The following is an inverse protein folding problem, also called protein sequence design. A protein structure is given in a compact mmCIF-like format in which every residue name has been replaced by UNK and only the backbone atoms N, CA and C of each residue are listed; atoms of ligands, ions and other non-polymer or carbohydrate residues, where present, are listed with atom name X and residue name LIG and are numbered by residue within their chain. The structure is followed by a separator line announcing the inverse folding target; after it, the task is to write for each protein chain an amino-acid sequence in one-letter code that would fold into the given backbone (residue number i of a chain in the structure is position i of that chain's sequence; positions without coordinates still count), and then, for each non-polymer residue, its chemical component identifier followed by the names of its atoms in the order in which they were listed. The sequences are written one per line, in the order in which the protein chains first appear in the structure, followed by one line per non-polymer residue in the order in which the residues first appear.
data_IF_307511951018
#
_entry.id   IF_307511951018
#
_cell.length_a   1.000
_cell.length_b   1.000
_cell.length_c   1.000
_cell.angle_alpha   90.00
_cell.angle_beta   90.00
_cell.angle_gamma   90.00
#
_symmetry.space_group_name_H-M   'P 1'
#
loop_
_entity.id
_entity.type
_entity.pdbx_description
1 polymer ?
#
# COMPACT_ATOMS: atom_id res chain seq x y z
N UNK A 1 -0.71 13.11 -20.14
CA UNK A 1 -1.61 13.89 -20.96
C UNK A 1 -1.52 14.13 -22.42
N UNK A 2 -2.64 13.90 -23.14
CA UNK A 2 -2.76 14.30 -24.19
C UNK A 2 -3.50 15.24 -24.92
N UNK A 3 -3.01 15.49 -26.20
CA UNK A 3 -3.68 16.79 -26.66
C UNK A 3 -4.52 16.18 -27.85
N UNK A 4 -5.54 16.39 -27.69
CA UNK A 4 -6.97 15.99 -29.23
C UNK A 4 -6.63 16.81 -30.21
N UNK A 5 -6.86 16.64 -31.57
CA UNK A 5 -7.00 17.14 -32.57
C UNK A 5 -7.71 18.69 -32.70
N UNK A 6 -8.61 18.73 -31.65
CA UNK A 6 -9.46 20.07 -30.97
C UNK A 6 -9.28 20.63 -30.25
N UNK A 7 -7.93 20.61 -29.89
CA UNK A 7 -6.88 20.92 -28.70
C UNK A 7 -7.22 21.35 -27.34
N UNK A 8 -8.29 20.20 -26.74
CA UNK A 8 -8.63 19.49 -25.61
C UNK A 8 -7.35 18.80 -24.76
N UNK A 9 -7.02 19.58 -23.70
CA UNK A 9 -5.83 18.46 -23.27
C UNK A 9 -6.38 17.43 -21.95
N UNK A 10 -6.39 16.11 -22.62
CA UNK A 10 -7.01 15.14 -21.70
C UNK A 10 -5.59 14.55 -21.24
N UNK A 11 -6.45 13.79 -19.83
CA UNK A 11 -5.10 12.55 -19.11
C UNK A 11 -5.70 11.53 -19.19
N UNK A 12 -4.81 10.55 -20.30
CA UNK A 12 -5.06 9.43 -20.88
C UNK A 12 -4.82 8.53 -19.91
N UNK A 13 -3.76 8.95 -18.67
CA UNK A 13 -4.35 7.73 -17.54
C UNK A 13 -3.82 8.96 -16.30
N UNK A 14 -4.39 8.30 -15.12
CA UNK A 14 -3.67 8.66 -13.86
C UNK A 14 -3.76 7.73 -12.60
N UNK A 15 -2.32 7.48 -12.31
CA UNK A 15 -2.30 7.24 -11.09
C UNK A 15 -2.48 7.87 -9.61
N UNK A 16 -3.50 7.44 -8.48
CA UNK A 16 -3.94 8.72 -7.57
C UNK A 16 -3.14 7.88 -6.14
N UNK A 17 -2.18 8.07 -5.16
CA UNK A 17 -2.21 7.56 -4.15
C UNK A 17 -2.49 8.38 -3.18
N UNK A 18 -3.69 8.07 -1.94
CA UNK A 18 -4.27 8.45 -0.73
C UNK A 18 -3.56 8.21 0.04
N UNK A 19 -3.42 9.10 1.11
CA UNK A 19 -2.72 8.90 2.43
C UNK A 19 -4.05 7.98 3.17
N UNK A 20 -3.72 6.81 4.06
CA UNK A 20 -4.28 5.77 4.53
C UNK A 20 -4.88 6.57 6.33
N UNK A 21 -4.09 7.58 6.71
CA UNK A 21 -4.23 7.95 7.85
C UNK A 21 -5.79 9.31 7.65
N UNK A 22 -5.62 9.78 6.14
CA UNK A 22 -7.01 10.35 6.30
C UNK A 22 -8.38 9.92 5.81
N UNK A 23 -8.00 9.12 5.48
CA UNK A 23 -9.21 8.00 4.32
C UNK A 23 -10.52 8.10 5.43
N UNK A 24 -10.00 7.89 6.75
CA UNK A 24 -11.20 7.90 7.87
C UNK A 24 -12.41 9.41 7.87
N UNK A 25 -12.36 10.32 6.50
CA UNK A 25 -12.57 11.57 6.48
C UNK A 25 -12.99 11.43 5.36
N UNK A 26 -12.70 10.26 4.18
CA UNK A 26 -13.14 10.71 2.96
C UNK A 26 -14.00 9.18 2.56
N UNK A 27 -15.23 8.97 2.99
CA UNK A 27 -15.90 7.44 2.43
C UNK A 27 -16.18 7.17 1.11
N UNK A 28 -16.14 8.08 0.22
CA UNK A 28 -16.17 8.09 -1.23
C UNK A 28 -14.88 7.28 -1.48
N UNK A 29 -13.98 7.44 -0.89
CA UNK A 29 -12.32 7.40 -1.66
C UNK A 29 -12.37 5.30 -1.20
N UNK A 30 -12.91 5.58 0.20
CA UNK A 30 -12.61 3.91 0.89
C UNK A 30 -13.53 2.90 -0.01
N UNK A 31 -14.97 3.78 -0.49
CA UNK A 31 -15.94 2.61 -1.56
C UNK A 31 -15.44 2.39 -2.66
N UNK A 32 -13.74 2.80 -3.24
CA UNK A 32 -13.31 2.46 -4.46
C UNK A 32 -12.05 1.83 -3.98
N UNK A 33 -11.80 1.22 -2.98
CA UNK A 33 -10.52 0.29 -2.69
C UNK A 33 -11.08 -1.14 -3.22
N UNK A 34 -10.24 -1.54 -4.28
CA UNK A 34 -10.40 -2.84 -4.67
C UNK A 34 -9.38 -3.94 -3.72
N UNK A 35 -9.92 -5.16 -3.19
CA UNK A 35 -8.97 -5.64 -2.43
C UNK A 35 -8.68 -6.94 -2.95
N UNK A 36 -9.27 -7.18 -4.31
CA UNK A 36 -8.82 -7.87 -5.38
C UNK A 36 -6.98 -7.97 -6.08
N UNK A 37 -6.86 -6.70 -6.23
CA UNK A 37 -5.61 -6.14 -6.20
C UNK A 37 -4.82 -5.83 -4.79
N UNK A 38 -4.99 -6.30 -3.96
CA UNK A 38 -3.98 -5.94 -2.65
C UNK A 38 -3.82 -7.72 -2.38
N UNK A 39 -2.51 -7.88 -1.45
CA UNK A 39 -2.03 -8.92 -1.20
C UNK A 39 -3.39 -9.21 0.03
N UNK A 40 -3.71 -10.06 -0.45
CA UNK A 40 -4.94 -11.29 0.81
C UNK A 40 -3.86 -11.48 2.38
N UNK A 41 -2.59 -11.44 2.61
CA UNK A 41 -2.38 -11.70 4.04
C UNK A 41 -1.80 -10.32 4.59
N UNK A 42 -1.76 -9.09 3.25
CA UNK A 42 -1.39 -7.78 4.00
C UNK A 42 -3.18 -7.60 4.64
N UNK A 43 -3.78 -8.01 3.55
CA UNK A 43 -5.33 -7.33 4.05
C UNK A 43 -5.78 -7.98 4.97
N UNK A 44 -5.37 -9.41 5.42
CA UNK A 44 -5.93 -9.87 7.00
C UNK A 44 -4.90 -9.76 7.88
N UNK A 45 -3.71 -8.81 7.74
CA UNK A 45 -2.96 -8.29 8.71
C UNK A 45 -3.84 -6.77 9.17
N UNK A 46 -4.11 -6.53 8.38
CA UNK A 46 -5.08 -4.69 8.48
C UNK A 46 -5.63 -5.15 9.24
N UNK A 47 -6.58 -5.84 9.20
CA UNK A 47 -7.88 -6.05 9.97
C UNK A 47 -7.52 -6.67 11.57
N UNK A 48 -6.24 -6.73 11.55
CA UNK A 48 -5.58 -6.99 12.86
C UNK A 48 -4.80 -5.91 13.86
N UNK A 49 -4.84 -4.95 12.70
CA UNK A 49 -3.37 -3.44 13.02
C UNK A 49 -2.53 -4.03 12.97
N UNK A 50 -2.06 -4.89 12.56
CA UNK A 50 -1.15 -5.35 11.75
C UNK A 50 -0.13 -4.94 10.36
N UNK A 51 1.09 -4.58 10.59
CA UNK A 51 1.71 -4.12 9.20
C UNK A 51 2.17 -5.29 9.13
N UNK A 52 2.15 -6.06 7.57
CA UNK A 52 2.57 -6.97 7.36
C UNK A 52 3.39 -6.82 6.22
N UNK A 53 4.71 -7.38 5.54
CA UNK A 53 5.34 -7.28 4.62
C UNK A 53 5.80 -8.37 3.83
N UNK A 54 5.13 -8.47 2.44
CA UNK A 54 5.70 -10.31 2.04
C UNK A 54 7.24 -9.76 1.60
N UNK A 55 8.31 -10.55 2.18
CA UNK A 55 9.45 -11.04 1.67
C UNK A 55 9.72 -12.36 1.25
N UNK A 56 10.56 -12.28 0.49
CA UNK A 56 10.99 -13.57 0.02
C UNK A 56 12.15 -14.25 1.12
N UNK A 57 12.03 -15.37 1.01
CA UNK A 57 13.20 -15.69 2.31
C UNK A 57 12.23 -16.85 2.89
N UNK A 58 13.17 -17.18 3.96
CA UNK A 58 12.33 -18.62 5.02
C UNK A 58 12.21 -18.38 6.63
N UNK A 59 12.81 -17.33 6.77
CA UNK A 59 12.59 -16.73 7.90
C UNK A 59 11.46 -16.06 8.41
N UNK A 60 11.04 -15.73 9.48
CA UNK A 60 9.30 -14.75 9.39
C UNK A 60 10.28 -13.56 10.43
N UNK A 61 10.22 -12.67 10.54
CA UNK A 61 10.33 -11.71 11.92
C UNK A 61 9.03 -11.16 12.47
N UNK A 62 8.74 -10.95 13.53
CA UNK A 62 7.66 -10.24 14.32
C UNK A 62 8.43 -9.46 15.36
N UNK A 63 7.92 -8.26 14.95
CA UNK A 63 8.18 -6.83 16.13
C UNK A 63 7.57 -5.87 16.45
N UNK A 64 7.80 -5.56 17.45
CA UNK A 64 6.81 -4.00 17.63
C UNK A 64 7.84 -2.79 17.70
N UNK A 65 7.54 -2.31 16.56
CA UNK A 65 7.60 -1.26 15.92
C UNK A 65 8.53 -1.41 14.25
N UNK A 66 8.65 -0.68 13.84
CA UNK A 66 8.77 -0.32 12.22
C UNK A 66 10.24 -0.49 12.10
N UNK A 67 11.28 0.59 12.91
CA UNK A 67 12.16 0.57 13.11
C UNK A 67 12.87 -0.47 13.66
N UNK A 68 12.37 -1.17 14.50
CA UNK A 68 12.95 -2.95 14.82
C UNK A 68 12.80 -3.89 13.82
N UNK A 69 11.95 -3.41 13.20
CA UNK A 69 11.88 -4.33 11.96
C UNK A 69 12.81 -3.94 11.10
N UNK A 70 12.90 -3.05 10.49
CA UNK A 70 13.89 -2.58 9.38
C UNK A 70 15.68 -3.28 10.18
N UNK A 71 15.95 -3.21 11.28
CA UNK A 71 16.81 -2.93 11.94
C UNK A 71 16.85 -4.70 12.02
N UNK A 72 16.15 -5.31 12.35
CA UNK A 72 15.93 -7.42 12.18
C UNK A 72 16.20 -7.77 11.24
N UNK A 73 15.64 -7.01 9.92
CA UNK A 73 15.48 -7.39 8.46
C UNK A 73 17.22 -7.08 8.00
N UNK A 74 17.78 -6.01 8.63
CA UNK A 74 19.17 -5.84 8.17
C UNK A 74 20.03 -6.80 8.72
N UNK A 75 20.17 -7.18 10.23
CA UNK A 75 20.83 -8.50 10.55
C UNK A 75 20.65 -9.76 10.19
N UNK A 76 19.32 -9.91 9.65
CA UNK A 76 19.06 -11.71 8.91
C UNK A 76 20.14 -11.60 7.58
N UNK A 77 20.43 -10.37 6.97
CA UNK A 77 20.47 -10.28 5.62
C UNK A 77 22.17 -10.22 5.57
N UNK A 78 23.10 -10.28 6.35
CA UNK A 78 24.46 -10.76 6.74
C UNK A 78 24.57 -12.09 6.75
#
# INVERSE_FOLDING_TARGET
LNVSSNGTVTALDAKFNFDSNALYRHPEIVAYRDLDEEDPAEVEASKFDLAYISLDGNIGCLVNGAGLAMATMDTIKL
#
